data_IF_233597403165
#
_entry.id   IF_233597403165
#
_cell.length_a   1.000
_cell.length_b   1.000
_cell.length_c   1.000
_cell.angle_alpha   90.00
_cell.angle_beta   90.00
_cell.angle_gamma   90.00
#
_symmetry.space_group_name_H-M   'P 1'
#
loop_
_entity.id
_entity.type
_entity.pdbx_description
1 polymer ?
#
# COMPACT_ATOMS: atom_id res chain seq x y z
N UNK A 1 -13.92 1.58 7.17
CA UNK A 1 -13.42 1.38 8.68
C UNK A 1 -12.91 -0.06 8.91
N UNK A 2 -13.02 -1.47 8.33
CA UNK A 2 -12.16 -2.47 8.57
C UNK A 2 -10.62 -2.27 7.93
N UNK A 3 -10.38 -1.49 6.59
CA UNK A 3 -9.10 -1.23 6.53
C UNK A 3 -8.27 -0.35 7.57
N UNK A 4 -9.06 0.22 7.97
CA UNK A 4 -8.31 1.38 9.31
C UNK A 4 -7.91 0.59 10.60
N UNK A 5 -9.11 -0.78 10.68
CA UNK A 5 -8.66 -1.71 12.05
C UNK A 5 -7.56 -2.70 11.71
N UNK A 6 -7.68 -2.99 9.97
CA UNK A 6 -6.70 -4.10 9.60
C UNK A 6 -5.38 -3.24 9.87
N UNK A 7 -4.71 -2.45 9.46
CA UNK A 7 -3.38 -1.50 9.80
C UNK A 7 -3.31 -1.07 11.21
N UNK A 8 -4.51 -0.42 11.75
CA UNK A 8 -3.90 -0.03 13.15
C UNK A 8 -3.77 -1.56 13.73
N UNK A 9 -4.42 -2.89 13.83
CA UNK A 9 -3.66 -4.44 14.28
C UNK A 9 -2.34 -4.61 14.08
N UNK A 10 -2.16 -4.29 12.98
CA UNK A 10 -0.54 -4.37 12.35
C UNK A 10 0.32 -3.60 13.38
N UNK A 11 -0.02 -2.23 13.43
CA UNK A 11 0.67 -1.33 14.32
C UNK A 11 0.75 -1.89 15.43
N UNK A 12 0.15 -2.39 16.08
CA UNK A 12 -0.27 -3.01 17.11
C UNK A 12 0.82 -4.07 17.75
N UNK A 13 0.45 -5.07 16.79
CA UNK A 13 1.39 -6.60 16.61
C UNK A 13 2.70 -5.95 16.54
N UNK A 14 3.00 -5.32 15.54
CA UNK A 14 4.72 -4.36 15.36
C UNK A 14 5.15 -3.65 16.79
N UNK A 15 4.14 -3.18 17.57
CA UNK A 15 4.70 -2.98 19.08
C UNK A 15 4.51 -3.88 19.99
N UNK A 16 3.61 -4.47 20.10
CA UNK A 16 3.65 -6.00 20.99
C UNK A 16 5.24 -6.73 20.82
N UNK A 17 5.28 -7.15 19.23
CA UNK A 17 6.39 -7.75 19.29
C UNK A 17 7.98 -7.03 19.63
N UNK A 18 7.96 -5.41 20.01
CA UNK A 18 8.90 -4.84 20.49
C UNK A 18 9.75 -3.49 19.24
N UNK A 19 8.88 -3.90 18.44
CA UNK A 19 9.36 -2.85 17.05
C UNK A 19 9.59 -1.66 17.70
N UNK A 20 10.42 -0.80 17.40
CA UNK A 20 10.53 0.85 17.99
C UNK A 20 10.03 1.64 16.69
N UNK A 21 10.91 1.25 15.96
CA UNK A 21 11.08 2.06 14.82
C UNK A 21 10.87 1.39 13.77
N UNK A 22 9.13 1.20 12.81
CA UNK A 22 8.87 0.73 11.63
C UNK A 22 7.59 2.26 10.80
N UNK A 23 7.56 1.43 9.86
CA UNK A 23 6.60 2.70 8.96
C UNK A 23 5.20 1.88 8.15
N UNK A 24 4.47 2.01 8.06
CA UNK A 24 3.42 1.47 7.37
C UNK A 24 3.68 2.44 6.23
N UNK A 25 3.40 2.00 4.89
CA UNK A 25 3.13 2.12 3.53
C UNK A 25 1.92 1.98 3.14
N UNK A 26 0.57 2.98 2.69
CA UNK A 26 -0.68 2.71 2.13
C UNK A 26 -0.44 2.99 1.07
N UNK A 27 -1.13 2.21 -0.10
CA UNK A 27 -0.92 2.55 -1.52
C UNK A 27 -2.69 2.02 -1.40
N UNK A 28 -3.27 2.85 -2.65
CA UNK A 28 -4.49 2.50 -3.32
C UNK A 28 -4.97 2.06 -4.74
N UNK A 29 -5.05 0.57 -4.90
CA UNK A 29 -4.80 0.24 -6.35
C UNK A 29 -6.06 0.61 -7.02
N UNK A 30 -6.98 0.77 -6.64
CA UNK A 30 -8.50 1.22 -7.41
C UNK A 30 -8.35 2.29 -7.94
N UNK A 31 -7.44 3.48 -7.33
CA UNK A 31 -7.34 4.98 -8.06
C UNK A 31 -6.41 5.27 -9.29
N UNK A 32 -4.94 4.10 -9.41
CA UNK A 32 -4.43 3.61 -10.39
C UNK A 32 -5.16 2.53 -11.65
N UNK A 33 -5.83 2.03 -10.99
CA UNK A 33 -6.66 1.62 -12.17
C UNK A 33 -7.31 1.99 -12.63
N UNK A 34 -8.17 3.02 -12.10
CA UNK A 34 -9.36 3.67 -12.65
C UNK A 34 -8.49 4.58 -13.70
N UNK A 35 -7.26 5.15 -13.51
CA UNK A 35 -5.96 6.11 -14.19
C UNK A 35 -6.17 5.27 -15.60
N UNK A 36 -5.79 3.61 -15.40
CA UNK A 36 -5.22 2.79 -16.67
C UNK A 36 -6.47 2.76 -17.58
N UNK A 37 -7.50 2.23 -16.53
CA UNK A 37 -8.66 1.82 -17.55
C UNK A 37 -9.01 3.33 -18.57
N UNK A 38 -8.96 4.47 -17.93
CA UNK A 38 -9.41 5.76 -18.42
C UNK A 38 -7.99 6.18 -19.82
N UNK A 39 -7.06 5.24 -19.63
CA UNK A 39 -5.78 5.70 -20.70
C UNK A 39 -5.56 5.06 -22.48
N UNK A 40 -6.98 3.85 -22.08
CA UNK A 40 -6.97 3.12 -23.02
C UNK A 40 -6.11 2.46 -23.69
N UNK A 41 -4.46 2.32 -22.68
CA UNK A 41 -3.44 1.51 -23.10
C UNK A 41 -4.11 0.10 -23.40
N UNK A 42 -3.29 -0.46 -24.47
CA UNK A 42 -2.89 -2.21 -24.41
C UNK A 42 -2.27 -2.88 -23.12
N UNK A 43 -2.48 -4.32 -22.94
CA UNK A 43 -1.78 -4.51 -22.16
C UNK A 43 -0.25 -4.75 -21.80
N UNK A 44 0.53 -4.93 -23.00
CA UNK A 44 1.71 -4.40 -22.90
C UNK A 44 2.27 -3.05 -22.74
N UNK A 45 1.61 -2.09 -23.33
CA UNK A 45 2.13 -0.58 -22.86
C UNK A 45 1.50 -0.25 -21.20
N UNK A 46 0.61 -1.27 -20.85
CA UNK A 46 0.35 -0.99 -19.34
C UNK A 46 1.00 -1.83 -18.59
N UNK A 47 1.75 -3.00 -19.17
CA UNK A 47 3.00 -4.18 -18.45
C UNK A 47 4.36 -2.86 -18.25
N UNK A 48 4.21 -2.25 -19.21
CA UNK A 48 5.52 -1.09 -19.27
C UNK A 48 5.41 0.13 -18.35
N UNK A 49 4.28 0.64 -18.20
CA UNK A 49 4.03 1.78 -17.37
C UNK A 49 3.94 1.52 -15.93
N UNK A 50 3.44 0.22 -15.68
CA UNK A 50 3.32 -0.37 -14.52
C UNK A 50 5.07 -0.71 -13.89
N UNK A 51 5.70 -1.05 -15.02
CA UNK A 51 7.14 -1.13 -14.35
C UNK A 51 8.16 -0.07 -14.17
N UNK A 52 7.68 0.95 -14.60
CA UNK A 52 8.43 2.34 -15.23
C UNK A 52 7.92 3.02 -13.25
N UNK A 53 6.68 2.93 -13.41
CA UNK A 53 6.08 3.42 -12.07
C UNK A 53 6.43 2.84 -10.44
N UNK A 54 6.69 1.27 -10.36
CA UNK A 54 7.21 0.84 -9.24
C UNK A 54 8.47 0.75 -9.43
N UNK A 55 9.01 1.03 -10.47
CA UNK A 55 10.65 1.40 -10.07
C UNK A 55 11.31 2.78 -10.02
N UNK A 56 9.95 3.66 -9.73
CA UNK A 56 10.17 5.47 -9.61
C UNK A 56 10.78 6.12 -10.56
N UNK A 57 10.69 5.34 -11.77
CA UNK A 57 11.41 5.76 -13.00
C UNK A 57 10.72 7.06 -13.63
N UNK A 58 10.75 8.01 -13.39
CA UNK A 58 10.03 9.24 -13.66
C UNK A 58 10.88 9.54 -15.06
N UNK A 59 11.88 10.10 -15.52
CA UNK A 59 12.54 9.60 -16.81
C UNK A 59 11.55 9.00 -17.60
N UNK A 60 11.75 7.47 -17.31
CA UNK A 60 11.10 6.64 -18.18
C UNK A 60 9.60 6.97 -18.31
N UNK A 61 8.97 7.53 -17.24
CA UNK A 61 7.37 7.41 -17.49
C UNK A 61 7.43 8.70 -18.31
N UNK A 62 7.84 9.80 -18.52
CA UNK A 62 7.85 10.64 -19.16
C UNK A 62 8.37 10.37 -20.71
N UNK A 63 9.32 9.40 -21.13
CA UNK A 63 9.39 8.89 -22.10
C UNK A 63 8.72 8.31 -23.08
N UNK A 64 7.85 7.40 -22.19
CA UNK A 64 6.99 6.08 -22.36
C UNK A 64 5.51 7.20 -22.86
N UNK A 65 5.22 8.03 -22.06
CA UNK A 65 3.76 8.98 -22.32
C UNK A 65 4.06 9.72 -23.71
N UNK A 66 5.37 10.30 -23.76
CA UNK A 66 5.35 11.02 -25.56
C UNK A 66 5.05 10.90 -26.36
N UNK A 67 4.91 9.46 -26.19
CA UNK A 67 4.51 8.53 -27.72
C UNK A 67 3.03 7.78 -27.31
N UNK A 68 2.36 8.50 -26.48
CA UNK A 68 1.01 7.66 -26.30
C UNK A 68 0.18 8.95 -26.42
N UNK A 69 -1.05 8.29 -27.15
CA UNK A 69 -2.35 9.35 -27.26
C UNK A 69 -3.68 9.25 -26.63
N UNK A 70 -3.46 9.97 -25.54
CA UNK A 70 -4.37 10.03 -24.17
C UNK A 70 -4.25 11.93 -23.76
N UNK A 71 -4.95 12.01 -22.82
CA UNK A 71 -5.32 13.57 -22.37
C UNK A 71 -4.27 14.21 -21.65
N UNK A 72 -3.80 15.37 -22.01
CA UNK A 72 -2.72 15.76 -21.31
C UNK A 72 -2.36 15.45 -19.63
N UNK A 73 -4.12 15.95 -19.01
CA UNK A 73 -4.28 15.74 -17.62
C UNK A 73 -3.71 14.01 -16.94
N UNK A 74 -4.62 13.18 -18.29
CA UNK A 74 -3.89 11.80 -18.00
C UNK A 74 -2.91 11.55 -17.22
N UNK A 75 -1.72 12.18 -18.73
CA UNK A 75 -0.16 11.97 -18.72
C UNK A 75 0.30 13.23 -17.45
N UNK A 76 -0.02 14.21 -17.21
CA UNK A 76 0.11 14.65 -15.88
C UNK A 76 0.31 14.14 -14.86
N UNK A 77 -1.06 12.89 -14.63
CA UNK A 77 -1.46 12.04 -13.23
C UNK A 77 -0.62 10.68 -13.36
N UNK A 78 0.14 10.37 -14.70
CA UNK A 78 0.93 9.16 -14.93
C UNK A 78 2.41 9.62 -14.18
N UNK A 79 2.65 10.45 -14.51
CA UNK A 79 3.91 11.61 -14.30
C UNK A 79 4.59 11.73 -12.89
N UNK A 80 3.34 12.34 -12.28
CA UNK A 80 3.00 12.92 -11.13
C UNK A 80 3.32 11.25 -10.13
N UNK A 81 2.78 10.22 -10.69
CA UNK A 81 2.67 9.06 -9.79
C UNK A 81 3.78 8.47 -8.83
N UNK A 82 4.51 8.41 -9.25
CA UNK A 82 6.38 8.31 -8.41
C UNK A 82 6.96 8.91 -7.70
N UNK A 83 5.96 10.42 -7.81
CA UNK A 83 6.54 11.32 -6.72
C UNK A 83 5.59 11.17 -5.65
N UNK A 84 4.47 10.58 -5.81
CA UNK A 84 3.28 10.12 -4.89
C UNK A 84 3.40 9.96 -3.39
N UNK A 85 4.33 9.59 -2.90
CA UNK A 85 4.88 9.44 -1.99
C UNK A 85 5.68 10.44 -0.49
N UNK A 86 5.23 9.91 0.50
CA UNK A 86 5.06 10.62 2.01
C UNK A 86 4.01 10.68 2.85
N UNK A 87 4.25 11.86 3.53
CA UNK A 87 2.96 12.16 4.54
C UNK A 87 1.50 12.22 3.88
N UNK A 88 0.47 12.20 4.91
CA UNK A 88 -0.91 12.89 4.15
C UNK A 88 -1.19 13.61 3.08
N UNK A 89 -0.02 15.00 2.92
CA UNK A 89 -0.30 16.07 1.75
C UNK A 89 -0.59 14.77 0.74
N UNK A 90 0.07 13.83 0.48
CA UNK A 90 -0.12 13.41 -0.93
C UNK A 90 -1.21 12.59 -1.28
N UNK A 91 -1.91 12.62 -0.32
CA UNK A 91 -3.53 12.37 -0.40
C UNK A 91 -4.47 13.49 -1.34
N UNK A 92 -4.25 14.62 -0.77
CA UNK A 92 -4.75 15.93 -1.50
C UNK A 92 -4.57 16.08 -2.84
N UNK A 93 -2.67 15.99 -3.01
CA UNK A 93 -1.95 16.17 -4.16
C UNK A 93 -2.67 15.25 -5.09
N UNK A 94 -2.85 13.74 -4.67
CA UNK A 94 -3.42 12.37 -5.67
C UNK A 94 -4.77 13.16 -6.05
N UNK A 95 -5.79 13.67 -4.99
CA UNK A 95 -6.92 14.09 -5.42
C UNK A 95 -7.20 15.44 -6.34
N UNK A 96 -6.08 16.20 -6.53
CA UNK A 96 -5.87 17.38 -7.64
C UNK A 96 -5.79 17.12 -8.92
N UNK A 97 -5.45 15.26 -9.31
CA UNK A 97 -4.76 15.43 -10.55
C UNK A 97 -6.04 14.36 -11.45
N UNK A 98 -6.73 14.31 -11.11
CA UNK A 98 -7.93 13.76 -11.49
C UNK A 98 -9.49 14.00 -11.64
N UNK A 99 -10.12 14.11 -12.89
CA UNK A 99 -11.50 14.46 -12.50
C UNK A 99 -12.33 13.08 -12.62
N UNK A 100 -11.77 11.78 -12.42
CA UNK A 100 -12.11 10.47 -12.83
C UNK A 100 -12.61 9.98 -11.68
N UNK A 101 -14.40 9.79 -11.37
CA UNK A 101 -14.88 9.44 -10.10
C UNK A 101 -14.72 8.38 -9.75
N UNK A 102 -14.66 7.04 -10.67
CA UNK A 102 -13.65 6.48 -9.65
C UNK A 102 -12.78 6.36 -8.85
N UNK A 103 -11.41 6.96 -9.49
CA UNK A 103 -10.16 7.47 -9.04
C UNK A 103 -10.37 8.24 -7.87
N UNK A 104 -11.33 9.47 -7.51
CA UNK A 104 -11.71 10.53 -6.17
C UNK A 104 -12.20 9.37 -5.42
N UNK A 105 -13.26 8.43 -5.96
CA UNK A 105 -13.94 7.67 -4.95
C UNK A 105 -12.74 6.61 -4.52
N UNK A 106 -11.90 6.37 -4.75
CA UNK A 106 -10.53 5.59 -4.11
C UNK A 106 -9.33 6.68 -2.77
N UNK A 107 -9.47 8.06 -3.74
CA UNK A 107 -8.89 8.54 -2.89
C UNK A 107 -9.26 8.97 -1.77
N UNK A 108 -11.12 9.49 -1.89
CA UNK A 108 -11.57 9.53 -0.40
C UNK A 108 -11.73 8.44 0.09
N UNK A 109 -11.64 6.98 0.29
CA UNK A 109 -11.42 6.37 1.15
C UNK A 109 -10.37 6.09 1.64
N UNK A 110 -8.95 6.11 0.75
CA UNK A 110 -7.95 6.57 1.49
C UNK A 110 -8.01 7.32 2.78
N UNK A 111 -8.49 8.53 2.53
CA UNK A 111 -8.83 9.83 3.45
C UNK A 111 -9.38 10.07 4.05
N UNK A 112 -10.70 8.63 4.64
CA UNK A 112 -11.35 8.57 5.50
C UNK A 112 -10.80 7.31 6.42
N UNK A 113 -9.57 6.55 5.52
CA UNK A 113 -9.02 5.32 6.63
C UNK A 113 -7.80 6.67 7.24
N UNK A 114 -7.04 7.38 6.94
CA UNK A 114 -6.55 8.45 7.20
C UNK A 114 -6.78 9.14 8.33
N UNK A 115 -8.25 9.57 8.36
CA UNK A 115 -9.08 10.23 9.76
C UNK A 115 -8.96 9.10 10.16
N UNK A 116 -9.71 8.26 10.39
CA UNK A 116 -9.60 6.81 11.51
C UNK A 116 -7.97 6.57 12.41
N UNK A 117 -7.46 6.20 10.93
CA UNK A 117 -6.17 6.58 12.13
C UNK A 117 -5.26 7.55 13.05
N UNK A 118 -6.18 8.85 12.61
CA UNK A 118 -5.50 10.11 13.30
C UNK A 118 -6.61 9.95 14.27
N UNK A 119 -7.85 9.25 14.36
CA UNK A 119 -8.63 8.77 15.76
C UNK A 119 -8.08 7.80 16.60
N UNK A 120 -7.74 6.79 15.83
CA UNK A 120 -6.50 5.83 16.96
C UNK A 120 -5.54 5.81 17.29
N UNK A 121 -5.20 7.36 17.07
CA UNK A 121 -3.26 8.26 17.45
C UNK A 121 -2.36 7.41 16.73
N UNK A 122 -2.72 6.80 15.47
CA UNK A 122 -1.80 5.92 14.96
C UNK A 122 -1.15 6.49 14.07
N UNK A 123 -1.54 7.89 12.84
CA UNK A 123 -1.12 8.17 11.87
C UNK A 123 0.64 8.48 12.05
N UNK A 124 0.80 8.86 12.67
CA UNK A 124 2.34 8.80 12.96
C UNK A 124 3.27 7.48 12.55
N UNK A 125 2.87 6.37 12.58
CA UNK A 125 2.98 5.24 11.68
C UNK A 125 2.87 4.85 10.37
N UNK A 126 2.35 5.72 9.52
CA UNK A 126 1.75 5.22 8.39
C UNK A 126 2.27 6.48 7.70
N UNK A 127 2.57 6.08 6.43
CA UNK A 127 3.08 6.90 5.15
C UNK A 127 2.12 6.39 3.66
N UNK A 128 2.24 7.64 3.09
CA UNK A 128 1.01 7.12 1.53
C UNK A 128 2.00 6.88 0.29
N UNK A 129 2.15 6.10 -0.45
CA UNK A 129 2.66 5.65 -1.78
C UNK A 129 1.13 5.18 -2.73
N UNK A 130 1.06 6.25 -3.63
CA UNK A 130 0.37 5.62 -4.55
C UNK A 130 0.92 5.73 -6.01
N UNK A 131 1.82 5.39 -5.79
CA UNK A 131 2.95 4.57 -7.43
C UNK A 131 3.04 3.33 -6.42
N UNK A 132 2.43 2.65 -5.07
CA UNK A 132 2.62 1.63 -4.78
C UNK A 132 1.59 0.48 -5.66
N UNK A 133 2.14 -0.32 -6.83
CA UNK A 133 1.26 -1.06 -7.09
C UNK A 133 1.44 -2.69 -6.78
N UNK A 134 0.69 -3.16 -6.79
CA UNK A 134 0.07 -5.04 -6.18
C UNK A 134 0.67 -5.75 -7.71
N UNK A 135 1.72 -6.50 -7.30
CA UNK A 135 2.21 -7.84 -8.57
C UNK A 135 0.73 -8.78 -8.10
N UNK A 136 -0.08 -8.40 -7.30
CA UNK A 136 -0.96 -9.73 -7.24
C UNK A 136 -2.19 -8.89 -7.86
N UNK A 137 -2.88 -9.50 -8.30
CA UNK A 137 -4.51 -9.17 -8.93
C UNK A 137 -5.41 -8.99 -8.15
N UNK A 138 -5.75 -9.78 -7.02
CA UNK A 138 -6.55 -9.74 -6.56
C UNK A 138 -6.90 -8.49 -5.80
N UNK A 139 -6.12 -8.06 -5.13
CA UNK A 139 -6.43 -6.75 -4.33
C UNK A 139 -7.31 -5.89 -5.36
N UNK A 140 -8.27 -5.43 -4.73
CA UNK A 140 -9.12 -4.15 -4.97
C UNK A 140 -9.66 -2.50 -4.76
N UNK A 141 -8.18 -2.49 -3.47
CA UNK A 141 -8.78 -0.99 -2.64
C UNK A 141 -7.29 -1.14 -1.97
N UNK A 142 -7.49 -0.77 -0.97
CA UNK A 142 -6.26 -0.40 0.12
C UNK A 142 -5.15 -1.14 0.06
N UNK A 143 -3.98 -1.38 -0.26
CA UNK A 143 -2.94 -2.28 -0.12
C UNK A 143 -1.90 -1.49 0.93
N UNK A 144 -1.13 -2.51 1.72
CA UNK A 144 -0.33 -2.02 2.81
C UNK A 144 0.66 -2.54 2.77
N UNK A 145 2.01 -1.97 3.09
CA UNK A 145 3.17 -2.89 3.95
C UNK A 145 3.80 -2.15 5.17
N UNK A 146 4.46 -3.16 5.28
CA UNK A 146 5.23 -2.22 6.58
C UNK A 146 6.83 -2.91 6.33
N UNK A 147 7.37 -1.83 6.66
CA UNK A 147 8.97 -1.49 6.62
C UNK A 147 9.86 -1.06 8.28
N UNK A 148 11.08 -1.40 8.44
CA UNK A 148 11.84 -1.32 9.55
C UNK A 148 13.23 -0.76 8.38
N UNK A 149 13.74 -0.33 9.75
CA UNK A 149 15.36 0.20 9.21
C UNK A 149 15.88 -1.23 9.49
N UNK A 150 17.03 -1.67 8.70
CA UNK A 150 17.87 -2.85 8.03
C UNK A 150 17.50 -4.41 7.85
N UNK A 151 15.73 -3.97 7.33
CA UNK A 151 15.67 -5.42 6.31
C UNK A 151 15.39 -4.68 4.80
N UNK A 152 15.98 -6.03 4.10
CA UNK A 152 15.79 -5.49 2.77
C UNK A 152 14.22 -5.13 1.81
N UNK A 153 13.80 -5.76 2.99
CA UNK A 153 12.02 -5.92 2.23
C UNK A 153 11.10 -5.61 3.68
N UNK A 154 10.01 -5.36 3.30
CA UNK A 154 8.37 -5.46 3.99
C UNK A 154 8.78 -6.69 5.14
N UNK A 155 8.27 -6.46 5.98
CA UNK A 155 7.94 -7.16 7.18
C UNK A 155 6.45 -7.60 7.39
N UNK A 156 5.62 -6.51 7.29
CA UNK A 156 3.97 -7.30 6.70
C UNK A 156 3.57 -6.71 5.39
N UNK A 157 2.72 -7.30 4.64
CA UNK A 157 1.72 -7.31 3.80
C UNK A 157 0.43 -7.72 3.75
N UNK A 158 -0.17 -6.58 3.32
CA UNK A 158 -1.58 -6.76 3.28
C UNK A 158 -2.70 -5.75 2.17
N UNK A 159 -3.99 -5.96 2.24
CA UNK A 159 -4.51 -5.27 1.80
C UNK A 159 -6.34 -5.98 1.43
N UNK A 160 -7.06 -5.08 1.30
CA UNK A 160 -8.42 -5.29 0.35
C UNK A 160 -8.58 -6.26 -0.90
N UNK A 161 -9.24 -7.33 -0.84
CA UNK A 161 -9.36 -8.27 -1.69
C UNK A 161 -11.03 -8.78 -2.02
N UNK A 162 -12.23 -7.64 -2.09
CA UNK A 162 -13.13 -8.32 -2.30
C UNK A 162 -13.76 -9.38 -3.13
N UNK A 163 -12.88 -9.91 -4.46
CA UNK A 163 -13.57 -10.14 -5.67
C UNK A 163 -12.85 -11.96 -5.59
N UNK A 164 -11.76 -11.97 -4.54
CA UNK A 164 -10.76 -13.14 -4.01
C UNK A 164 -11.68 -14.66 -3.85
N UNK A 165 -12.73 -14.27 -2.86
CA UNK A 165 -13.94 -15.29 -2.17
C UNK A 165 -15.05 -15.83 -3.67
N UNK A 166 -15.17 -15.01 -4.14
CA UNK A 166 -15.81 -14.97 -5.73
C UNK A 166 -15.47 -16.31 -6.26
N UNK A 167 -14.39 -16.50 -6.43
CA UNK A 167 -13.82 -17.66 -7.05
C UNK A 167 -14.32 -18.85 -6.65
N UNK A 168 -14.75 -18.94 -4.82
CA UNK A 168 -14.71 -20.07 -3.82
C UNK A 168 -16.62 -19.84 -3.71
N UNK A 169 -17.14 -19.39 -4.71
CA UNK A 169 -18.52 -19.29 -4.55
C UNK A 169 -19.23 -18.47 -3.56
N UNK A 170 -18.53 -17.45 -2.62
CA UNK A 170 -18.75 -16.84 -1.82
C UNK A 170 -18.55 -15.05 -2.41
N UNK A 171 -19.35 -14.11 -2.97
CA UNK A 171 -19.28 -12.92 -2.87
C UNK A 171 -19.15 -11.94 -1.58
N UNK A 172 -18.00 -11.72 -0.93
CA UNK A 172 -17.62 -11.23 0.29
C UNK A 172 -16.77 -10.52 0.85
N UNK A 173 -16.83 -8.89 0.61
CA UNK A 173 -15.51 -8.11 0.75
C UNK A 173 -14.50 -9.03 2.08
N UNK A 174 -13.21 -8.99 2.17
CA UNK A 174 -11.98 -9.31 2.65
C UNK A 174 -11.09 -8.38 2.54
N UNK A 175 -10.62 -8.10 3.76
CA UNK A 175 -9.22 -7.51 4.21
C UNK A 175 -8.37 -8.26 4.63
N UNK A 176 -7.17 -8.34 4.79
CA UNK A 176 -6.58 -8.76 5.87
C UNK A 176 -4.48 -9.06 5.65
N UNK A 177 -4.00 -9.37 6.15
CA UNK A 177 -2.47 -9.12 6.51
C UNK A 177 -1.96 -10.70 6.49
N UNK A 178 -0.27 -10.67 6.46
CA UNK A 178 0.67 -11.64 6.71
C UNK A 178 1.82 -10.84 7.19
N UNK A 179 2.16 -11.43 8.14
CA UNK A 179 3.63 -10.82 9.08
C UNK A 179 4.57 -11.75 8.31
N UNK A 180 5.70 -11.44 7.99
CA UNK A 180 6.88 -12.02 7.34
C UNK A 180 7.39 -12.28 8.17
N UNK A 181 7.66 -13.61 9.04
CA UNK A 181 8.01 -13.89 10.03
C UNK A 181 9.76 -13.61 10.67
N UNK A 182 10.50 -14.25 8.82
CA UNK A 182 11.95 -13.99 9.14
C UNK A 182 12.42 -13.02 9.61
N UNK A 183 11.52 -11.78 8.27
CA UNK A 183 12.05 -10.35 8.01
C UNK A 183 11.36 -9.56 9.71
N UNK A 184 10.53 -9.76 10.50
CA UNK A 184 10.39 -9.57 12.07
C UNK A 184 11.63 -9.56 12.63
N UNK A 185 12.02 -11.00 12.74
CA UNK A 185 13.35 -12.14 13.29
C UNK A 185 14.20 -10.75 13.42
N UNK A 186 14.68 -10.98 12.33
CA UNK A 186 15.79 -9.76 11.70
C UNK A 186 15.64 -8.54 12.31
N UNK A 187 14.76 -7.91 11.98
CA UNK A 187 14.30 -6.34 12.63
C UNK A 187 15.17 -6.53 14.00
N UNK A 188 13.79 -7.16 14.78
CA UNK A 188 14.06 -7.38 16.19
C UNK A 188 15.79 -7.61 16.23
N UNK A 189 16.25 -8.16 16.23
CA UNK A 189 17.79 -8.53 16.23
C UNK A 189 18.28 -7.24 15.91
N UNK A 190 18.60 -6.83 14.91
CA UNK A 190 19.05 -5.65 14.64
C UNK A 190 18.68 -4.35 15.19
N UNK A 191 17.83 -4.03 15.93
CA UNK A 191 17.07 -3.10 16.57
C UNK A 191 17.65 -3.96 18.32
N UNK A 192 18.57 -4.76 18.48
CA UNK A 192 18.96 -5.42 19.97
C UNK A 192 17.96 -5.09 20.99
N UNK A 193 16.77 -5.52 19.84
CA UNK A 193 15.51 -6.39 20.49
C UNK A 193 15.42 -7.78 21.30
N UNK A 194 15.87 -8.15 22.24
CA UNK A 194 15.61 -9.57 22.80
C UNK A 194 14.73 -10.27 23.37
N UNK A 195 14.06 -11.00 22.55
CA UNK A 195 12.66 -12.12 22.98
C UNK A 195 13.14 -12.96 24.28
N UNK A 196 12.51 -12.75 25.04
CA UNK A 196 12.64 -13.95 26.40
C UNK A 196 11.94 -15.14 26.10
N UNK A 197 12.79 -16.53 25.89
CA UNK A 197 12.73 -17.45 25.75
C UNK A 197 12.29 -18.10 26.82
N UNK A 198 12.21 -17.59 28.04
CA UNK A 198 11.44 -17.99 29.22
C UNK A 198 10.28 -18.52 29.21
N UNK A 199 9.02 -18.38 28.24
CA UNK A 199 7.94 -18.93 28.31
C UNK A 199 7.85 -19.95 27.53
N UNK A 200 8.97 -20.73 26.96
CA UNK A 200 8.72 -21.96 25.76
C UNK A 200 9.05 -23.38 26.99
N UNK A 201 9.90 -22.70 28.05
CA UNK A 201 10.22 -24.19 28.73
C UNK A 201 9.48 -24.64 29.90
N UNK A 202 8.34 -23.74 30.46
CA UNK A 202 7.14 -24.92 31.00
C UNK A 202 6.93 -25.73 31.19
N UNK A 203 7.14 -27.06 31.34
CA UNK A 203 6.31 -28.17 31.26
C UNK A 203 4.85 -28.07 32.26
N UNK A 204 3.73 -28.07 31.14
CA UNK A 204 2.48 -28.07 31.73
C UNK A 204 2.58 -29.39 32.40
N UNK A 205 2.97 -29.24 34.13
CA UNK A 205 2.49 -30.35 35.14
C UNK A 205 1.09 -30.61 35.45
#
# INVERSE_FOLDING_TARGET
DADAEMIAMVIDCLKAAGLKEFQVELGEVAFYRSLLQQSGLDEDAQAQLNDLIENKNRFGVEEFLKNQDMEESLKEAFLKLPELFGGSNQIKKAKALTDNPQALAAIERLERVHTLLEEYHMADYVSYDLGMLSRYQYYTGIIFKAYTYGTGDYIVTGGRYNKLLVQFGKDTPAVGFAIVVDQLMAALSRQQIHLSLIHISEPTR
#
